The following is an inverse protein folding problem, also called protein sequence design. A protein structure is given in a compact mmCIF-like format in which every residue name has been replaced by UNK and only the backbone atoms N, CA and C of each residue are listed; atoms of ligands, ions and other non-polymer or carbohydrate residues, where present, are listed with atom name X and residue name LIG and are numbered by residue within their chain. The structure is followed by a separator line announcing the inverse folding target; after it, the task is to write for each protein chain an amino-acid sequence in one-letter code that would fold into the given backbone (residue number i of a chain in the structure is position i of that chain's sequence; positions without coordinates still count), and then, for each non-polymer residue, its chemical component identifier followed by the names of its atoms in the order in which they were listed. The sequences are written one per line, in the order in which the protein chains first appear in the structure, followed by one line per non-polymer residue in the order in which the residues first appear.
data_IF_392774079829
#
_entry.id   IF_392774079829
#
_cell.length_a   1.000
_cell.length_b   1.000
_cell.length_c   1.000
_cell.angle_alpha   90.00
_cell.angle_beta   90.00
_cell.angle_gamma   90.00
#
_symmetry.space_group_name_H-M   'P 1'
#
loop_
_entity.id
_entity.type
_entity.pdbx_description
1 polymer ?
#
# COMPACT_ATOMS: atom_id res chain seq x y z
N UNK A 1 -12.95 29.90 39.64
CA UNK A 1 -13.38 29.55 38.56
C UNK A 1 -12.61 30.00 37.11
N UNK A 2 -11.91 31.15 36.98
CA UNK A 2 -11.76 31.80 35.88
C UNK A 2 -10.10 30.59 35.67
N UNK A 3 -9.57 30.28 36.61
CA UNK A 3 -8.12 29.74 36.23
C UNK A 3 -8.87 28.00 35.46
N UNK A 4 -9.56 27.70 36.09
CA UNK A 4 -9.91 25.66 35.79
C UNK A 4 -10.74 26.53 34.16
N UNK A 5 -11.01 27.66 33.49
CA UNK A 5 -11.62 27.44 32.59
C UNK A 5 -10.75 27.32 31.11
N UNK A 6 -9.57 28.46 32.08
CA UNK A 6 -8.21 28.86 31.26
C UNK A 6 -7.52 27.94 30.58
N UNK A 7 -7.55 26.92 31.58
CA UNK A 7 -6.84 25.28 31.43
C UNK A 7 -7.20 24.64 31.12
N UNK A 8 -9.30 24.32 30.83
CA UNK A 8 -9.29 23.74 29.63
C UNK A 8 -9.59 24.00 28.43
N UNK A 9 -9.26 25.25 28.08
CA UNK A 9 -9.38 26.08 26.77
C UNK A 9 -7.78 25.36 26.61
N UNK A 10 -7.06 25.64 26.70
CA UNK A 10 -5.23 25.40 26.79
C UNK A 10 -5.55 23.58 26.64
N UNK A 11 -6.07 22.92 27.39
CA UNK A 11 -6.00 21.42 27.01
C UNK A 11 -7.23 20.89 25.33
N UNK A 12 -7.99 21.77 25.73
CA UNK A 12 -8.55 21.81 24.20
C UNK A 12 -7.63 22.19 22.60
N UNK A 13 -7.06 23.21 23.27
CA UNK A 13 -6.14 24.09 22.23
C UNK A 13 -5.05 22.73 21.93
N UNK A 14 -4.78 22.36 23.20
CA UNK A 14 -3.54 21.16 22.58
C UNK A 14 -4.17 20.14 22.03
N UNK A 15 -5.09 19.58 22.41
CA UNK A 15 -5.92 18.17 21.70
C UNK A 15 -6.15 18.36 20.48
N UNK A 16 -6.61 19.68 19.61
CA UNK A 16 -6.80 20.25 18.14
C UNK A 16 -5.63 20.23 17.53
N UNK A 17 -4.50 20.78 18.25
CA UNK A 17 -3.30 19.94 17.83
C UNK A 17 -2.72 19.39 17.13
N UNK A 18 -3.08 18.46 18.42
CA UNK A 18 -2.59 16.85 18.33
C UNK A 18 -3.48 15.82 17.15
N UNK A 19 -4.72 16.21 17.08
CA UNK A 19 -5.79 15.79 16.10
C UNK A 19 -5.66 15.51 14.79
N UNK A 20 -4.24 16.63 13.77
CA UNK A 20 -4.11 16.81 12.68
C UNK A 20 -2.62 16.44 12.17
N UNK A 21 -2.12 15.08 12.85
CA UNK A 21 -0.50 14.88 12.16
C UNK A 21 -1.12 14.51 10.68
N UNK A 22 -1.31 14.90 9.66
CA UNK A 22 -0.67 14.93 8.42
C UNK A 22 0.28 14.74 8.08
N UNK A 23 1.88 13.98 7.70
CA UNK A 23 3.08 13.81 7.03
C UNK A 23 2.89 14.37 5.96
N UNK A 24 2.85 15.46 5.37
CA UNK A 24 3.17 15.97 4.22
C UNK A 24 4.36 16.01 3.13
N UNK A 25 4.74 15.16 2.36
CA UNK A 25 6.25 15.31 1.39
C UNK A 25 5.58 16.00 -0.11
N UNK A 26 6.06 16.32 -1.16
CA UNK A 26 5.73 16.65 -2.25
C UNK A 26 7.49 15.70 -2.87
N UNK A 27 8.08 15.38 -1.83
CA UNK A 27 9.38 14.30 -2.48
C UNK A 27 9.12 13.44 -3.37
N UNK A 28 9.70 13.69 -4.57
CA UNK A 28 9.58 12.15 -5.71
C UNK A 28 10.33 10.95 -4.74
N UNK A 29 9.74 9.56 -5.50
CA UNK A 29 10.83 8.89 -5.09
C UNK A 29 11.62 8.71 -5.85
N UNK A 30 12.99 8.47 -6.10
CA UNK A 30 13.88 8.82 -7.26
C UNK A 30 13.77 6.84 -7.90
N UNK A 31 14.13 7.50 -9.60
CA UNK A 31 14.03 5.93 -10.06
C UNK A 31 14.87 4.76 -9.30
N UNK A 32 16.30 5.50 -9.15
CA UNK A 32 16.95 4.77 -8.39
C UNK A 32 15.93 3.49 -7.25
N UNK A 33 15.87 4.17 -6.30
CA UNK A 33 14.77 3.25 -5.45
C UNK A 33 13.15 2.41 -6.20
N UNK A 34 12.91 2.77 -6.85
CA UNK A 34 11.46 2.00 -7.70
C UNK A 34 12.55 1.14 -8.80
N UNK A 35 13.89 1.43 -9.34
CA UNK A 35 14.41 -0.18 -9.82
C UNK A 35 14.96 -0.70 -8.95
N UNK A 36 15.68 -0.59 -7.75
CA UNK A 36 16.39 -1.56 -6.72
C UNK A 36 15.27 -2.17 -6.29
N UNK A 37 13.57 -1.81 -6.19
CA UNK A 37 12.89 -2.62 -5.80
C UNK A 37 12.28 -3.66 -7.08
N UNK A 38 12.33 -3.30 -7.93
CA UNK A 38 11.65 -4.00 -9.55
C UNK A 38 12.78 -5.12 -9.51
N UNK A 39 14.24 -5.09 -9.36
CA UNK A 39 15.22 -6.34 -9.19
C UNK A 39 14.65 -6.95 -8.06
N UNK A 40 14.84 -6.57 -7.14
CA UNK A 40 14.76 -7.24 -5.52
C UNK A 40 13.17 -8.06 -6.08
N UNK A 41 12.08 -7.66 -6.31
CA UNK A 41 11.27 -8.69 -6.32
C UNK A 41 11.16 -9.50 -7.58
N UNK A 42 12.34 -9.08 -8.75
CA UNK A 42 12.21 -10.33 -10.11
C UNK A 42 13.32 -11.12 -9.27
N UNK A 43 14.06 -10.85 -8.64
CA UNK A 43 14.97 -11.74 -8.39
C UNK A 43 14.48 -12.97 -6.99
N UNK A 44 12.82 -12.20 -6.05
CA UNK A 44 12.62 -13.06 -5.00
C UNK A 44 11.69 -14.17 -5.92
N UNK A 45 10.91 -13.89 -7.05
CA UNK A 45 10.06 -14.57 -7.67
C UNK A 45 10.87 -15.33 -8.66
N UNK A 46 12.48 -15.43 -9.12
CA UNK A 46 12.89 -16.30 -9.83
C UNK A 46 13.17 -17.02 -8.71
N UNK A 47 13.33 -16.99 -7.92
CA UNK A 47 13.96 -18.00 -6.56
C UNK A 47 12.64 -19.06 -6.26
N UNK A 48 11.43 -18.02 -5.78
CA UNK A 48 10.09 -18.66 -5.61
C UNK A 48 9.74 -19.39 -6.07
N UNK A 49 9.42 -19.33 -7.91
CA UNK A 49 8.89 -19.77 -8.74
C UNK A 49 9.44 -20.25 -9.92
N UNK A 50 10.69 -21.12 -10.17
CA UNK A 50 11.54 -20.89 -10.41
C UNK A 50 10.81 -21.14 -12.48
N UNK A 51 9.64 -21.96 -12.52
CA UNK A 51 9.01 -22.52 -13.16
C UNK A 51 8.08 -21.73 -14.35
N UNK A 52 7.72 -20.24 -13.58
CA UNK A 52 6.71 -19.28 -13.89
C UNK A 52 7.33 -17.95 -14.46
N UNK A 53 7.11 -17.08 -15.07
CA UNK A 53 7.32 -16.06 -15.39
C UNK A 53 6.18 -14.68 -15.30
N UNK A 54 6.71 -13.96 -14.47
CA UNK A 54 6.35 -12.46 -14.32
C UNK A 54 6.67 -11.41 -14.58
N UNK A 55 5.90 -10.63 -15.47
CA UNK A 55 5.97 -9.33 -15.50
C UNK A 55 5.74 -8.35 -13.96
N UNK A 56 6.82 -7.60 -13.46
CA UNK A 56 6.63 -6.86 -12.59
C UNK A 56 6.77 -5.01 -12.54
N UNK A 57 5.69 -4.62 -11.88
CA UNK A 57 5.76 -3.18 -12.49
C UNK A 57 5.52 -2.26 -11.26
N UNK A 58 6.60 -1.70 -11.11
CA UNK A 58 6.68 -0.51 -9.60
C UNK A 58 6.29 0.68 -10.39
N UNK A 59 5.75 1.88 -9.70
CA UNK A 59 5.76 2.90 -9.95
C UNK A 59 5.60 3.69 -9.10
N UNK A 60 5.35 4.98 -9.12
CA UNK A 60 4.77 5.93 -7.79
C UNK A 60 4.02 6.78 -8.41
N UNK A 61 2.99 7.32 -6.95
CA UNK A 61 1.48 7.70 -7.21
C UNK A 61 1.93 8.92 -6.27
N UNK A 62 1.13 9.99 -6.41
CA UNK A 62 0.88 10.53 -5.06
C UNK A 62 -0.72 10.06 -4.49
N UNK A 63 -0.54 10.44 -3.60
CA UNK A 63 -1.62 10.07 -2.30
C UNK A 63 -1.82 10.76 -1.45
N UNK A 64 -3.15 11.14 -1.38
CA UNK A 64 -3.68 12.22 -0.25
C UNK A 64 -3.95 11.65 1.07
N UNK A 65 -3.99 10.37 0.99
CA UNK A 65 -4.76 9.94 2.49
C UNK A 65 -3.99 8.18 2.64
N UNK A 66 -2.72 8.25 2.42
CA UNK A 66 -2.38 6.43 3.00
C UNK A 66 -1.99 6.39 4.48
N UNK A 67 -2.96 6.60 5.59
CA UNK A 67 -2.74 6.49 6.89
C UNK A 67 -3.51 4.81 7.13
N UNK A 68 -2.50 3.78 7.63
CA UNK A 68 -3.06 2.75 8.26
C UNK A 68 -3.65 3.01 9.38
N UNK A 69 -4.84 2.17 10.14
CA UNK A 69 -5.74 2.46 11.43
C UNK A 69 -4.36 2.76 12.07
N UNK A 70 -4.54 3.60 13.17
CA UNK A 70 -4.14 4.52 14.14
C UNK A 70 -2.62 5.08 13.68
N UNK A 71 -2.27 5.32 12.71
CA UNK A 71 -1.14 5.86 11.88
C UNK A 71 -1.53 7.36 11.54
N UNK A 72 -0.90 8.26 11.82
CA UNK A 72 -1.05 9.68 11.23
C UNK A 72 -0.79 9.50 9.42
N UNK A 73 -2.17 10.01 8.83
CA UNK A 73 -2.56 9.90 7.61
C UNK A 73 -1.30 10.67 6.98
N UNK A 74 -0.26 10.04 6.30
CA UNK A 74 0.71 10.40 5.16
C UNK A 74 -0.01 10.73 3.64
N UNK A 75 0.49 12.25 3.43
CA UNK A 75 0.10 12.62 1.67
C UNK A 75 1.23 12.82 1.13
N UNK A 76 1.63 12.32 -0.12
CA UNK A 76 2.94 12.32 -0.78
C UNK A 76 3.02 11.41 -1.50
N UNK A 77 4.11 11.04 -1.97
CA UNK A 77 4.36 9.97 -3.80
C UNK A 77 4.61 8.57 -2.51
N UNK A 78 3.95 7.90 -2.68
CA UNK A 78 3.74 6.36 -2.34
C UNK A 78 3.94 5.28 -3.91
N UNK A 79 5.00 4.35 -3.36
CA UNK A 79 5.23 3.51 -4.34
C UNK A 79 3.79 2.10 -4.42
N UNK A 80 3.36 2.76 -5.28
CA UNK A 80 2.78 1.14 -5.99
C UNK A 80 3.73 -0.09 -6.88
N UNK A 81 2.95 -0.96 -7.23
CA UNK A 81 3.17 -2.44 -7.74
C UNK A 81 2.13 -2.90 -8.01
N UNK A 82 2.22 -4.34 -9.21
CA UNK A 82 1.75 -5.22 -9.39
C UNK A 82 2.26 -5.70 -10.12
N UNK A 83 2.13 -7.23 -9.88
CA UNK A 83 2.83 -8.79 -10.38
C UNK A 83 1.80 -9.21 -11.49
N UNK A 84 2.29 -9.38 -12.95
CA UNK A 84 1.45 -10.46 -13.36
C UNK A 84 2.32 -11.73 -14.02
N UNK A 85 1.21 -12.64 -13.79
CA UNK A 85 1.72 -13.99 -14.50
C UNK A 85 1.46 -14.00 -16.04
N UNK A 86 1.92 -15.13 -16.42
CA UNK A 86 1.90 -15.57 -17.93
C UNK A 86 0.31 -15.71 -18.28
N UNK A 87 -0.90 -15.87 -17.27
CA UNK A 87 -2.01 -16.05 -17.58
C UNK A 87 -3.13 -14.70 -17.31
N UNK A 88 -2.22 -13.87 -16.72
CA UNK A 88 -2.52 -12.58 -16.89
C UNK A 88 -3.47 -12.35 -15.26
N UNK A 89 -2.74 -13.40 -14.28
CA UNK A 89 -2.86 -13.37 -12.62
C UNK A 89 -2.37 -12.46 -12.24
N UNK A 90 -2.83 -11.32 -11.44
CA UNK A 90 -2.39 -10.29 -10.89
C UNK A 90 -2.38 -10.15 -9.00
N UNK A 91 -1.68 -9.96 -8.68
CA UNK A 91 -0.85 -10.04 -7.32
C UNK A 91 0.15 -9.02 -6.77
N UNK A 92 0.35 -8.96 -5.60
CA UNK A 92 0.76 -8.28 -4.75
C UNK A 92 2.41 -8.91 -4.43
N UNK A 93 3.30 -8.42 -3.91
CA UNK A 93 4.49 -9.00 -2.98
C UNK A 93 5.01 -7.89 -2.08
N UNK A 94 4.18 -8.06 -0.42
CA UNK A 94 4.83 -7.75 0.81
C UNK A 94 6.37 -7.62 0.80
N UNK A 95 6.98 -6.38 1.13
CA UNK A 95 7.71 -6.37 2.26
C UNK A 95 7.78 -6.70 3.80
N UNK A 96 8.85 -7.39 4.39
CA UNK A 96 8.43 -7.97 6.03
C UNK A 96 9.44 -7.16 6.45
N UNK A 97 9.69 -7.47 7.73
CA UNK A 97 10.85 -6.61 8.67
C UNK A 97 12.31 -7.57 8.07
N UNK A 98 13.55 -7.48 7.59
CA UNK A 98 14.28 -8.07 7.14
C UNK A 98 14.66 -8.37 5.91
N UNK A 99 14.46 -7.94 4.81
CA UNK A 99 14.52 -8.45 3.31
C UNK A 99 13.65 -9.47 3.25
N UNK A 100 12.81 -9.82 4.33
CA UNK A 100 11.61 -11.12 4.02
C UNK A 100 10.34 -10.55 3.15
N UNK A 101 10.06 -11.59 2.13
CA UNK A 101 8.61 -11.27 1.50
C UNK A 101 7.80 -12.02 2.00
N UNK A 102 6.45 -11.70 1.64
CA UNK A 102 5.29 -12.47 1.61
C UNK A 102 4.79 -12.04 0.12
N UNK A 103 4.18 -13.09 -0.43
CA UNK A 103 2.93 -12.75 -1.69
C UNK A 103 1.83 -13.35 -1.81
N UNK A 104 0.81 -12.84 -2.44
CA UNK A 104 -0.36 -13.04 -2.32
C UNK A 104 -1.03 -14.68 -3.64
N UNK A 105 0.29 -14.77 -4.31
CA UNK A 105 0.11 -15.23 -5.73
C UNK A 105 -0.88 -16.70 -5.26
N UNK A 106 -0.60 -17.43 -4.14
CA UNK A 106 -1.44 -18.49 -4.55
C UNK A 106 -2.63 -18.09 -3.83
N UNK A 107 -2.70 -16.93 -3.24
CA UNK A 107 -4.53 -16.79 -2.64
C UNK A 107 -4.98 -16.22 -4.20
N UNK A 108 -4.51 -15.70 -4.92
CA UNK A 108 -4.90 -15.28 -6.31
C UNK A 108 -5.08 -16.91 -7.33
N UNK A 109 -4.56 -17.61 -7.71
CA UNK A 109 -4.76 -18.85 -7.79
C UNK A 109 -6.09 -19.25 -7.54
N UNK A 110 -6.02 -19.69 -5.54
CA UNK A 110 -7.26 -19.93 -5.25
C UNK A 110 -8.79 -19.21 -5.52
N UNK A 111 -8.09 -18.11 -5.60
CA UNK A 111 -9.85 -16.84 -6.37
C UNK A 111 -10.07 -16.71 -5.39
N UNK A 112 -9.07 -16.55 -3.98
CA UNK A 112 -9.31 -15.75 -2.48
C UNK A 112 -9.13 -14.35 -2.81
N UNK A 113 -8.44 -13.73 -3.04
CA UNK A 113 -8.03 -12.57 -3.57
C UNK A 113 -8.05 -12.21 -4.99
N UNK A 114 -8.28 -11.34 -5.53
CA UNK A 114 -8.28 -10.48 -7.10
C UNK A 114 -7.50 -8.81 -6.57
N UNK A 115 -6.87 -8.48 -8.06
CA UNK A 115 -6.19 -7.42 -8.10
C UNK A 115 -6.45 -6.88 -9.01
N UNK A 116 -6.82 -5.64 -9.64
CA UNK A 116 -7.10 -4.65 -11.07
C UNK A 116 -5.37 -4.46 -11.49
N UNK A 117 -5.91 -3.82 -12.58
CA UNK A 117 -4.75 -3.34 -13.35
C UNK A 117 -3.82 -2.13 -12.58
N UNK A 118 -4.29 -1.59 -11.32
CA UNK A 118 -3.28 -1.00 -10.78
C UNK A 118 -2.93 -1.58 -9.15
N UNK A 119 -2.85 -2.43 -9.01
CA UNK A 119 -2.59 -3.70 -8.08
C UNK A 119 -3.28 -3.34 -7.07
N UNK A 120 -4.58 -2.58 -7.45
CA UNK A 120 -5.75 -2.46 -5.99
C UNK A 120 -6.67 -3.99 -5.75
N UNK A 121 -7.19 -4.23 -4.77
CA UNK A 121 -7.61 -5.60 -4.25
C UNK A 121 -9.20 -5.16 -4.29
N UNK A 122 -9.82 -6.21 -5.26
CA UNK A 122 -11.14 -6.22 -5.97
C UNK A 122 -11.76 -7.52 -4.91
N UNK A 123 -13.06 -6.74 -4.32
CA UNK A 123 -14.02 -7.42 -3.75
C UNK A 123 -15.32 -7.67 -5.09
N UNK A 124 -15.76 -8.74 -4.78
CA UNK A 124 -16.98 -8.88 -5.67
C UNK A 124 -17.61 -10.01 -4.76
N UNK A 125 -19.17 -9.66 -5.47
CA UNK A 125 -20.26 -10.17 -5.01
C UNK A 125 -20.55 -11.85 -5.25
N UNK A 126 -21.67 -12.61 -4.69
CA UNK A 126 -22.24 -13.74 -5.67
C UNK A 126 -22.21 -13.69 -6.96
N UNK A 127 -22.66 -12.58 -7.50
CA UNK A 127 -22.87 -12.70 -9.12
C UNK A 127 -22.10 -11.96 -9.65
N UNK A 128 -20.68 -11.71 -9.03
CA UNK A 128 -19.31 -11.37 -10.25
C UNK A 128 -19.34 -9.84 -10.15
N UNK A 129 -20.26 -9.18 -9.38
CA UNK A 129 -20.04 -7.41 -9.64
C UNK A 129 -19.67 -6.83 -8.33
N UNK A 130 -18.46 -6.40 -8.95
CA UNK A 130 -17.41 -5.56 -8.06
C UNK A 130 -18.18 -4.91 -6.53
N UNK A 131 -17.78 -5.42 -5.65
CA UNK A 131 -18.44 -4.43 -4.10
C UNK A 131 -17.40 -3.18 -3.76
N UNK A 132 -16.21 -3.28 -3.99
CA UNK A 132 -15.72 -2.91 -3.14
C UNK A 132 -13.89 -2.63 -4.21
N UNK A 133 -13.60 -1.61 -4.00
CA UNK A 133 -11.51 -1.41 -4.46
C UNK A 133 -10.97 -1.13 -3.43
N UNK A 134 -10.30 -1.82 -2.68
CA UNK A 134 -9.10 -1.35 -1.68
C UNK A 134 -7.95 -0.88 -2.45
N UNK A 135 -7.59 0.29 -1.41
CA UNK A 135 -6.44 1.24 -2.14
C UNK A 135 -5.18 1.07 -1.06
N UNK A 136 -5.40 0.30 -0.34
CA UNK A 136 -3.82 -0.39 0.66
C UNK A 136 -2.71 -0.81 -0.32
#
# INVERSE_FOLDING_TARGET
MRVKLVLLCICVGLLISLCSCTIRSEKKISDDVINAQKEEFQKYLAETYPDEKFTVEIWQEYSEKTGGAGLPDYEGYVLRQVITDSKGNRFKIFTLSEGKYSDDYQKVLDGTVHYNEKGQQVFYDDKGKVLFISDQ
#
